data_IF_076156840693
#
_entry.id   IF_076156840693
#
_cell.length_a   1.000
_cell.length_b   1.000
_cell.length_c   1.000
_cell.angle_alpha   90.00
_cell.angle_beta   90.00
_cell.angle_gamma   90.00
#
_symmetry.space_group_name_H-M   'P 1'
#
loop_
_entity.id
_entity.type
_entity.pdbx_description
1 polymer ?
#
# COMPACT_ATOMS: atom_id res chain seq x y z
N UNK A 1 -3.37 -17.87 -17.82
CA UNK A 1 -3.72 -16.56 -17.53
C UNK A 1 -2.33 -15.23 -17.96
N UNK A 2 -1.82 -14.65 -19.35
CA UNK A 2 -0.74 -13.91 -19.59
C UNK A 2 -1.09 -12.67 -18.93
N UNK A 3 -0.49 -12.28 -17.74
CA UNK A 3 -0.20 -11.09 -17.65
C UNK A 3 0.42 -9.76 -18.94
N UNK A 4 -1.28 -9.50 -19.06
CA UNK A 4 -0.71 -8.37 -20.44
C UNK A 4 0.39 -7.46 -19.66
N UNK A 5 1.55 -7.52 -19.95
CA UNK A 5 2.62 -6.93 -19.54
C UNK A 5 2.93 -5.27 -20.65
N UNK A 6 2.14 -4.12 -19.88
CA UNK A 6 2.42 -3.39 -20.73
C UNK A 6 3.67 -2.68 -21.46
N UNK A 7 4.05 -2.54 -23.13
CA UNK A 7 5.37 -2.49 -23.74
C UNK A 7 5.96 -1.20 -23.07
N UNK A 8 5.27 -0.07 -22.22
CA UNK A 8 6.03 0.76 -21.89
C UNK A 8 5.59 0.96 -20.26
N UNK A 9 6.29 1.96 -19.21
CA UNK A 9 6.21 2.02 -18.10
C UNK A 9 6.30 3.54 -17.98
N UNK A 10 5.71 4.49 -17.46
CA UNK A 10 6.03 5.73 -16.91
C UNK A 10 6.40 5.50 -15.17
N UNK A 11 7.13 6.77 -14.80
CA UNK A 11 7.75 6.52 -13.51
C UNK A 11 7.27 7.69 -12.89
N UNK A 12 6.24 7.59 -11.79
CA UNK A 12 5.24 8.66 -11.03
C UNK A 12 6.14 9.06 -9.89
N UNK A 13 6.29 10.23 -9.71
CA UNK A 13 6.43 10.74 -8.67
C UNK A 13 5.31 12.02 -8.31
N UNK A 14 4.98 11.53 -7.09
CA UNK A 14 3.43 11.64 -6.32
C UNK A 14 3.44 12.31 -5.24
N UNK A 15 3.32 13.25 -4.28
CA UNK A 15 3.67 13.77 -2.75
C UNK A 15 2.44 12.73 -2.36
N UNK A 16 2.60 12.89 -0.89
CA UNK A 16 1.76 12.25 0.36
C UNK A 16 -0.09 13.01 0.10
N UNK A 17 -0.09 14.13 -0.30
CA UNK A 17 -1.70 14.67 -0.34
C UNK A 17 -2.03 14.27 -2.50
N UNK A 18 -0.98 13.22 -2.57
CA UNK A 18 -1.44 13.27 -4.00
C UNK A 18 -1.42 13.94 -5.42
N UNK A 19 -0.71 15.41 -4.86
CA UNK A 19 -0.18 15.91 -6.25
C UNK A 19 0.67 15.27 -7.35
N UNK A 20 0.70 15.27 -8.25
CA UNK A 20 1.61 14.61 -9.20
C UNK A 20 2.81 15.67 -9.46
N UNK A 21 4.29 15.65 -9.05
CA UNK A 21 5.08 16.09 -8.98
C UNK A 21 5.74 16.09 -10.38
N UNK A 22 6.00 14.51 -10.69
CA UNK A 22 6.47 14.73 -12.11
C UNK A 22 6.27 12.79 -12.34
N UNK A 23 6.39 12.71 -14.12
CA UNK A 23 6.30 11.84 -14.96
C UNK A 23 7.12 11.54 -15.82
N UNK A 24 8.01 10.67 -15.56
CA UNK A 24 9.24 10.43 -16.01
C UNK A 24 8.98 9.07 -16.76
N UNK A 25 9.79 8.97 -17.86
CA UNK A 25 10.07 8.55 -18.92
C UNK A 25 9.80 8.47 -20.54
N UNK A 26 8.44 7.82 -21.55
CA UNK A 26 8.46 6.29 -20.91
C UNK A 26 9.71 5.17 -20.83
N UNK A 27 9.45 4.29 -19.87
CA UNK A 27 10.95 3.16 -20.29
C UNK A 27 10.09 2.15 -20.66
N UNK A 28 10.99 1.36 -21.41
CA UNK A 28 10.70 -0.25 -21.50
C UNK A 28 10.00 -0.98 -20.54
N UNK A 29 8.90 -1.99 -20.88
CA UNK A 29 8.55 -2.88 -19.74
C UNK A 29 9.06 -4.10 -19.95
N UNK A 30 10.86 -4.19 -20.09
CA UNK A 30 11.74 -5.54 -20.11
C UNK A 30 12.39 -5.20 -18.99
N UNK A 31 12.80 -6.75 -18.79
CA UNK A 31 13.79 -6.91 -17.36
C UNK A 31 15.11 -6.03 -17.26
N UNK A 32 15.52 -5.51 -18.22
CA UNK A 32 16.56 -4.56 -17.74
C UNK A 32 16.10 -3.30 -17.33
N UNK A 33 14.78 -2.78 -17.41
CA UNK A 33 13.94 -1.67 -17.23
C UNK A 33 13.05 -1.91 -15.65
N UNK A 34 13.40 -2.90 -14.88
CA UNK A 34 13.13 -2.73 -13.30
C UNK A 34 13.26 -1.73 -12.86
N UNK A 35 12.24 -1.90 -11.93
CA UNK A 35 12.12 -0.48 -10.68
C UNK A 35 12.92 0.26 -10.30
N UNK A 36 13.96 -0.68 -9.94
CA UNK A 36 14.87 0.04 -9.08
C UNK A 36 16.50 0.29 -10.01
N UNK A 37 16.47 0.03 -11.31
CA UNK A 37 17.48 0.48 -12.47
C UNK A 37 16.68 1.63 -12.74
N UNK A 38 15.42 1.79 -13.31
CA UNK A 38 14.87 2.72 -13.40
C UNK A 38 14.79 4.33 -12.68
N UNK A 39 14.89 3.97 -11.39
CA UNK A 39 15.05 5.14 -9.80
C UNK A 39 16.82 5.21 -10.26
N UNK A 40 17.79 4.20 -9.97
CA UNK A 40 19.18 4.23 -10.37
C UNK A 40 19.22 5.16 -11.52
N UNK A 41 18.74 5.16 -12.41
CA UNK A 41 19.09 5.95 -13.98
C UNK A 41 18.68 6.95 -13.84
N UNK A 42 17.21 7.90 -13.28
CA UNK A 42 16.57 8.71 -13.02
C UNK A 42 17.57 9.56 -12.18
N UNK A 43 18.15 9.21 -10.77
CA UNK A 43 18.86 9.79 -9.90
C UNK A 43 20.24 10.11 -10.49
N UNK A 44 20.73 8.83 -10.70
CA UNK A 44 21.98 8.82 -11.64
C UNK A 44 22.32 10.12 -12.70
N UNK A 45 21.16 10.07 -13.83
CA UNK A 45 21.37 10.96 -14.89
C UNK A 45 21.04 12.31 -14.07
N UNK A 46 20.21 12.54 -13.00
CA UNK A 46 19.62 13.60 -12.44
C UNK A 46 18.57 14.37 -13.37
N UNK A 47 18.11 13.26 -14.09
CA UNK A 47 16.52 13.44 -14.84
C UNK A 47 15.94 14.75 -14.46
N UNK A 48 15.42 15.47 -15.11
CA UNK A 48 14.15 16.82 -14.59
C UNK A 48 14.75 17.41 -13.21
N UNK A 49 16.43 17.44 -13.09
CA UNK A 49 16.75 18.07 -11.94
C UNK A 49 16.07 17.45 -10.52
N UNK A 50 15.98 16.10 -10.57
CA UNK A 50 15.38 15.61 -9.28
C UNK A 50 16.36 15.83 -8.57
N UNK A 51 17.60 15.76 -8.26
CA UNK A 51 18.46 16.55 -6.95
C UNK A 51 18.17 17.92 -6.25
N UNK A 52 17.71 18.83 -7.58
CA UNK A 52 17.07 20.39 -7.05
C UNK A 52 15.95 19.94 -6.24
N UNK A 53 14.64 19.07 -6.10
CA UNK A 53 13.82 18.98 -5.75
C UNK A 53 13.69 18.03 -4.68
N UNK A 54 14.29 16.84 -4.89
CA UNK A 54 14.66 16.34 -3.84
C UNK A 54 15.75 16.26 -2.69
N UNK A 55 15.54 16.72 -1.69
CA UNK A 55 16.41 17.09 -0.65
C UNK A 55 16.99 16.27 0.38
N UNK A 56 17.87 16.26 0.74
CA UNK A 56 18.15 15.58 2.27
C UNK A 56 17.32 15.72 3.35
N UNK A 57 16.98 14.39 4.13
CA UNK A 57 16.12 14.43 4.99
C UNK A 57 14.62 14.47 4.17
N UNK A 58 14.23 14.69 3.23
CA UNK A 58 13.20 13.84 2.65
C UNK A 58 13.11 12.56 2.32
N UNK A 59 11.46 12.27 2.46
CA UNK A 59 11.21 10.63 3.00
C UNK A 59 10.64 9.90 1.56
N UNK A 60 11.17 9.26 0.91
CA UNK A 60 10.54 8.34 -0.22
C UNK A 60 9.93 7.12 0.44
N UNK A 61 8.93 7.66 -0.08
CA UNK A 61 8.17 6.30 0.18
C UNK A 61 7.93 4.89 -1.28
N UNK A 62 8.63 3.67 -1.48
CA UNK A 62 8.51 2.95 -2.66
C UNK A 62 7.54 1.57 -2.36
N UNK A 63 7.24 1.62 -3.15
CA UNK A 63 7.49 -0.50 -3.86
C UNK A 63 8.75 -1.17 -3.40
N UNK A 64 8.40 -2.90 -2.87
CA UNK A 64 9.02 -3.59 -2.56
C UNK A 64 9.87 -3.78 -3.54
N UNK A 65 9.55 -3.52 -5.19
CA UNK A 65 10.46 -3.28 -6.23
C UNK A 65 11.76 -2.58 -6.32
N UNK A 66 11.53 -1.45 -5.70
CA UNK A 66 12.77 -0.42 -5.87
C UNK A 66 14.03 -0.66 -4.78
N UNK A 67 13.92 -1.90 -3.97
CA UNK A 67 14.61 -2.61 -2.92
C UNK A 67 16.23 -2.06 -3.37
N UNK A 68 16.44 -2.43 -4.79
CA UNK A 68 17.95 -2.75 -5.06
C UNK A 68 18.60 -1.19 -5.37
N UNK A 69 17.61 -0.10 -5.13
CA UNK A 69 17.96 1.34 -5.10
C UNK A 69 17.79 2.22 -4.01
N UNK A 70 17.62 1.46 -3.21
CA UNK A 70 17.45 1.76 -1.68
C UNK A 70 18.90 2.77 -1.07
N UNK A 71 20.24 1.77 -0.98
CA UNK A 71 21.23 1.89 -0.66
C UNK A 71 22.07 3.56 -1.83
N UNK A 72 21.11 3.78 -2.88
CA UNK A 72 22.11 4.87 -3.73
C UNK A 72 21.42 6.16 -3.21
N UNK A 73 19.96 5.76 -2.77
CA UNK A 73 18.80 6.44 -2.10
C UNK A 73 19.41 6.94 -1.10
N UNK A 74 20.14 6.32 0.06
CA UNK A 74 20.83 6.17 1.26
C UNK A 74 22.07 7.57 1.50
N UNK A 75 23.15 6.89 0.07
CA UNK A 75 23.81 7.28 -0.30
C UNK A 75 23.77 9.07 -0.95
N UNK A 76 22.85 9.44 -0.94
CA UNK A 76 22.36 10.54 -1.09
C UNK A 76 21.70 11.51 -0.11
N UNK A 77 21.63 11.09 1.06
CA UNK A 77 20.91 11.19 2.33
C UNK A 77 19.12 11.14 1.87
N UNK A 78 18.51 10.74 1.30
CA UNK A 78 17.67 10.23 1.02
C UNK A 78 16.73 9.36 1.98
N UNK A 79 15.82 9.56 2.42
CA UNK A 79 15.42 8.31 3.59
C UNK A 79 13.79 7.32 2.69
N UNK A 80 14.26 6.30 2.82
CA UNK A 80 13.56 5.68 2.02
C UNK A 80 12.34 4.49 2.49
N UNK A 81 10.95 4.37 2.76
CA UNK A 81 10.30 3.39 3.61
C UNK A 81 9.90 2.58 2.19
N UNK A 82 9.85 1.41 2.54
CA UNK A 82 8.98 0.44 1.53
C UNK A 82 8.22 -0.67 3.19
N UNK A 83 7.50 -1.92 2.15
CA UNK A 83 6.92 -2.55 2.91
C UNK A 83 8.11 -3.69 3.19
N UNK A 84 8.06 -4.32 4.88
CA UNK A 84 9.01 -4.97 5.07
C UNK A 84 8.92 -6.37 4.29
N UNK A 85 9.88 -6.89 4.50
CA UNK A 85 10.18 -8.30 4.20
C UNK A 85 9.96 -9.53 5.66
N UNK A 86 9.71 -10.53 5.12
CA UNK A 86 9.51 -11.44 6.23
C UNK A 86 11.30 -11.82 6.22
N UNK A 87 11.44 -11.94 7.65
CA UNK A 87 13.01 -12.53 7.78
C UNK A 87 12.71 -14.04 7.65
N UNK A 88 14.35 -14.13 7.19
CA UNK A 88 14.46 -15.82 6.43
C UNK A 88 14.37 -16.78 7.67
N UNK A 89 12.70 -17.71 7.34
CA UNK A 89 12.27 -18.78 8.16
C UNK A 89 10.98 -18.47 9.44
N UNK A 90 11.09 -16.77 9.28
CA UNK A 90 9.80 -16.26 9.91
C UNK A 90 8.82 -16.57 8.55
N UNK A 91 7.19 -16.62 9.74
CA UNK A 91 5.74 -17.07 9.33
C UNK A 91 5.45 -15.31 9.21
N UNK A 92 5.90 -14.41 10.14
CA UNK A 92 5.02 -13.47 10.51
C UNK A 92 5.74 -11.92 10.62
N UNK A 93 5.52 -10.76 10.63
CA UNK A 93 5.90 -9.85 10.86
C UNK A 93 6.22 -9.33 12.09
N UNK A 94 7.14 -8.50 13.10
CA UNK A 94 6.70 -8.08 14.32
C UNK A 94 5.65 -7.21 14.46
N UNK A 95 5.20 -7.08 15.34
CA UNK A 95 3.99 -5.58 15.36
C UNK A 95 4.59 -4.22 15.24
N UNK A 96 6.12 -3.73 15.23
CA UNK A 96 6.62 -2.87 14.74
C UNK A 96 7.17 -2.79 13.45
N UNK A 97 7.11 -4.21 12.31
CA UNK A 97 7.09 -4.03 11.23
C UNK A 97 5.47 -4.18 10.46
N UNK A 98 4.87 -4.85 10.83
CA UNK A 98 2.92 -4.60 10.28
C UNK A 98 2.84 -3.67 10.73
N UNK A 99 2.90 -2.47 11.69
CA UNK A 99 2.39 -1.22 11.80
C UNK A 99 3.31 -0.21 10.17
N UNK A 100 4.39 -0.55 10.57
CA UNK A 100 5.23 0.23 9.21
C UNK A 100 4.73 -0.05 8.40
N UNK A 101 4.87 -1.28 7.53
CA UNK A 101 4.24 -1.72 6.40
C UNK A 101 3.09 -1.18 6.07
N UNK A 102 2.11 -1.57 7.29
CA UNK A 102 0.83 -1.14 6.78
C UNK A 102 0.50 0.61 6.49
N UNK A 103 1.44 1.58 7.65
CA UNK A 103 1.71 3.19 6.90
C UNK A 103 2.27 3.03 5.44
N UNK A 104 3.06 2.80 5.42
CA UNK A 104 4.06 2.67 3.45
C UNK A 104 2.99 2.56 2.50
N UNK A 105 1.88 1.09 3.22
CA UNK A 105 0.94 0.86 2.02
C UNK A 105 -0.24 1.47 1.94
N UNK A 106 -0.62 2.13 2.81
CA UNK A 106 -1.87 3.48 2.95
C UNK A 106 -1.31 4.56 2.37
N UNK A 107 0.23 4.91 2.43
CA UNK A 107 0.79 6.46 1.71
C UNK A 107 0.69 5.72 0.14
N UNK A 108 1.22 4.62 0.15
CA UNK A 108 1.08 4.35 -1.26
C UNK A 108 -0.06 4.23 -2.34
N UNK A 109 -1.34 3.85 -1.41
CA UNK A 109 -2.50 3.62 -2.11
C UNK A 109 -2.97 5.32 -2.60
N UNK A 110 -2.34 5.99 -2.05
CA UNK A 110 -2.41 7.43 -2.92
C UNK A 110 -2.17 7.74 -4.19
N UNK A 111 -0.86 7.27 -4.59
CA UNK A 111 -0.34 7.31 -5.82
C UNK A 111 -0.76 5.99 -6.81
N UNK A 112 -1.32 4.88 -6.00
CA UNK A 112 -2.27 3.92 -6.61
C UNK A 112 -3.70 4.14 -7.14
N UNK A 113 -4.07 5.47 -6.33
CA UNK A 113 -5.24 5.86 -6.53
C UNK A 113 -5.56 7.01 -8.31
N UNK A 114 -4.29 7.89 -7.97
CA UNK A 114 -4.44 8.59 -9.10
C UNK A 114 -3.69 7.89 -10.15
N UNK A 115 -3.08 7.15 -9.90
CA UNK A 115 -2.62 6.11 -11.18
C UNK A 115 -4.33 5.47 -11.52
N UNK A 116 -4.85 4.95 -10.92
CA UNK A 116 -5.83 3.79 -11.17
C UNK A 116 -7.56 4.47 -11.56
N UNK A 117 -7.88 5.69 -10.97
CA UNK A 117 -8.89 6.45 -11.31
C UNK A 117 -9.48 7.89 -10.81
N UNK A 118 -9.60 8.95 -12.16
CA UNK A 118 -9.84 10.22 -11.12
C UNK A 118 -11.02 10.15 -10.20
N UNK A 119 -11.63 9.55 -10.80
CA UNK A 119 -12.99 9.59 -9.47
C UNK A 119 -12.75 9.01 -7.89
N UNK A 120 -11.81 8.03 -8.15
CA UNK A 120 -11.33 7.60 -6.54
C UNK A 120 -10.56 8.56 -5.94
N UNK A 121 -9.41 8.95 -6.89
CA UNK A 121 -8.43 10.19 -6.35
C UNK A 121 -9.62 11.38 -5.98
N UNK A 122 -10.17 11.84 -6.75
CA UNK A 122 -11.31 12.45 -6.20
C UNK A 122 -12.42 12.64 -4.87
N UNK A 123 -12.82 11.48 -4.99
CA UNK A 123 -13.87 10.95 -3.93
C UNK A 123 -12.57 10.99 -2.73
N UNK A 124 -11.54 10.62 -2.61
CA UNK A 124 -10.62 10.61 -1.58
C UNK A 124 -10.09 12.03 -1.02
N UNK A 125 -9.71 13.00 -1.87
CA UNK A 125 -9.66 14.16 -1.74
C UNK A 125 -10.83 14.76 -1.22
N UNK A 126 -11.68 14.65 -1.36
CA UNK A 126 -13.30 15.10 -0.56
C UNK A 126 -13.34 14.48 0.33
N UNK A 127 -12.88 12.75 0.86
CA UNK A 127 -13.55 12.11 2.35
C UNK A 127 -12.03 12.73 3.17
N UNK A 128 -10.65 13.53 2.60
CA UNK A 128 -10.13 13.76 3.66
C UNK A 128 -10.28 14.96 4.15
N UNK A 129 -11.21 15.90 3.91
CA UNK A 129 -11.23 17.11 4.20
C UNK A 129 -12.94 16.91 4.53
N UNK A 130 -13.71 15.85 4.71
CA UNK A 130 -14.83 15.32 6.12
C UNK A 130 -14.27 15.63 7.52
N UNK A 131 -14.91 15.35 8.51
CA UNK A 131 -14.78 15.36 9.64
C UNK A 131 -14.87 14.19 9.77
N UNK A 132 -13.75 13.49 10.59
CA UNK A 132 -13.69 11.88 10.61
C UNK A 132 -14.81 11.31 11.63
N UNK A 133 -16.39 11.27 11.71
CA UNK A 133 -17.03 10.98 12.63
C UNK A 133 -16.68 9.34 13.26
N UNK A 134 -15.98 8.84 12.60
CA UNK A 134 -16.04 7.69 13.16
C UNK A 134 -14.31 7.67 14.43
N UNK A 135 -13.67 8.57 13.75
CA UNK A 135 -12.58 8.78 14.72
C UNK A 135 -13.41 9.30 16.03
N UNK A 136 -14.27 10.02 15.53
CA UNK A 136 -14.62 10.88 17.13
C UNK A 136 -15.21 10.11 17.65
N UNK A 137 -16.30 8.83 16.96
CA UNK A 137 -16.79 7.93 17.76
C UNK A 137 -15.92 6.86 18.89
N UNK A 138 -14.52 6.68 18.19
CA UNK A 138 -13.40 5.79 19.01
C UNK A 138 -13.29 6.94 19.81
N UNK A 139 -13.07 8.00 19.85
CA UNK A 139 -12.21 8.87 21.10
C UNK A 139 -13.39 8.95 22.25
N UNK A 140 -14.17 9.51 21.75
CA UNK A 140 -15.67 9.58 22.64
C UNK A 140 -16.23 8.80 23.71
N UNK A 141 -16.49 7.30 23.00
CA UNK A 141 -16.75 5.87 23.58
C UNK A 141 -15.54 5.19 23.93
N UNK A 142 -14.17 5.92 23.87
CA UNK A 142 -12.83 4.96 24.54
C UNK A 142 -13.33 3.85 24.02
N UNK A 143 -13.17 3.76 22.99
CA UNK A 143 -13.00 2.55 22.26
C UNK A 143 -11.41 2.38 21.73
N UNK A 144 -11.12 3.21 21.53
CA UNK A 144 -9.61 2.98 21.94
C UNK A 144 -8.58 2.29 22.96
N UNK A 145 -9.22 3.00 24.18
CA UNK A 145 -9.33 2.27 25.00
C UNK A 145 -9.55 0.89 25.73
N UNK A 146 -9.98 0.19 25.16
CA UNK A 146 -10.76 -1.09 25.91
C UNK A 146 -9.41 -2.12 25.95
N UNK A 147 -9.42 -2.31 27.45
CA UNK A 147 -8.56 -4.06 27.69
C UNK A 147 -9.73 -4.97 26.80
N UNK A 148 -9.76 -6.07 26.07
CA UNK A 148 -10.91 -6.76 25.36
C UNK A 148 -10.87 -8.39 26.59
N UNK A 149 -11.79 -8.00 26.72
CA UNK A 149 -12.35 -9.65 27.47
C UNK A 149 -12.48 -10.66 26.31
N UNK A 150 -11.61 -11.51 25.73
CA UNK A 150 -11.47 -12.17 24.89
C UNK A 150 -12.02 -13.62 25.34
N UNK A 151 -13.77 -13.57 24.37
CA UNK A 151 -14.55 -14.98 25.07
C UNK A 151 -13.99 -15.61 23.58
N UNK A 152 -14.11 -17.04 23.99
CA UNK A 152 -13.59 -18.08 23.19
C UNK A 152 -14.66 -18.14 22.51
N UNK A 153 -14.76 -18.21 21.03
CA UNK A 153 -15.57 -18.03 19.98
C UNK A 153 -15.86 -19.80 19.80
N UNK A 154 -16.72 -20.24 20.11
CA UNK A 154 -16.59 -21.38 19.54
C UNK A 154 -17.72 -21.91 18.25
N UNK A 155 -17.01 -23.08 17.65
CA UNK A 155 -17.98 -23.15 16.44
C UNK A 155 -19.18 -23.74 16.61
N UNK A 156 -20.30 -23.88 17.68
CA UNK A 156 -21.32 -23.82 17.92
C UNK A 156 -22.02 -22.30 18.20
N UNK A 157 -21.54 -21.35 18.72
CA UNK A 157 -21.86 -20.01 18.44
C UNK A 157 -22.30 -19.07 17.61
N UNK A 158 -23.55 -19.46 16.64
CA UNK A 158 -24.30 -19.28 15.67
C UNK A 158 -24.71 -17.63 15.86
N UNK A 159 -24.81 -17.33 16.97
CA UNK A 159 -25.45 -16.35 17.60
C UNK A 159 -24.68 -14.56 17.33
N UNK A 160 -23.34 -14.97 16.24
CA UNK A 160 -22.55 -13.61 15.83
C UNK A 160 -23.12 -13.25 14.48
N UNK A 161 -24.05 -12.80 14.36
CA UNK A 161 -24.14 -11.76 12.87
C UNK A 161 -22.89 -11.25 11.96
N UNK A 162 -22.14 -11.84 10.81
CA UNK A 162 -21.93 -10.95 10.28
C UNK A 162 -22.58 -9.70 9.40
N UNK A 163 -21.60 -8.72 9.18
CA UNK A 163 -22.61 -7.60 7.83
C UNK A 163 -22.62 -8.41 6.64
N UNK A 164 -23.79 -8.46 6.23
CA UNK A 164 -23.74 -8.96 4.73
C UNK A 164 -23.38 -7.67 3.89
N UNK A 165 -22.05 -7.66 3.43
CA UNK A 165 -21.86 -6.11 2.67
C UNK A 165 -22.14 -6.80 0.65
N UNK A 166 -22.12 -6.16 0.31
CA UNK A 166 -22.29 -6.11 -1.15
C UNK A 166 -20.91 -5.99 -1.78
N UNK A 167 -20.63 -5.74 -3.03
CA UNK A 167 -19.22 -5.75 -3.78
C UNK A 167 -18.43 -4.58 -3.87
N UNK A 168 -20.05 -3.47 -3.68
CA UNK A 168 -19.67 -1.76 -3.84
C UNK A 168 -19.12 -1.64 -2.37
N UNK A 169 -20.11 -1.62 -1.53
CA UNK A 169 -19.63 -1.52 0.34
C UNK A 169 -18.17 -1.96 0.79
N UNK A 170 -18.12 -3.36 0.19
CA UNK A 170 -16.83 -4.28 0.34
C UNK A 170 -15.73 -3.30 -0.45
N UNK A 171 -15.87 -2.92 -1.66
CA UNK A 171 -14.80 -1.82 -1.89
C UNK A 171 -14.63 -0.31 -1.18
N UNK A 172 -15.57 -0.05 -1.09
CA UNK A 172 -15.47 1.66 -0.01
C UNK A 172 -15.28 0.87 1.20
N UNK A 173 -14.99 -0.30 1.62
CA UNK A 173 -14.59 -0.29 3.01
C UNK A 173 -13.37 -0.92 2.85
N UNK A 174 -12.52 -1.72 2.06
CA UNK A 174 -11.24 -2.15 1.53
C UNK A 174 -10.32 -1.00 0.82
N UNK A 175 -11.18 0.21 0.47
CA UNK A 175 -10.61 1.64 -0.13
C UNK A 175 -10.44 0.84 -1.35
N UNK A 176 -10.79 -0.34 -2.31
CA UNK A 176 -10.30 -0.49 -3.15
C UNK A 176 -10.16 -2.06 -3.76
N UNK A 177 -9.78 -2.67 -5.09
CA UNK A 177 -10.20 -3.95 -5.69
C UNK A 177 -9.21 -5.06 -5.08
N UNK A 178 -8.01 -4.35 -4.65
CA UNK A 178 -6.93 -5.13 -4.24
C UNK A 178 -6.89 -6.42 -3.44
N UNK A 179 -7.47 -5.35 -1.69
CA UNK A 179 -7.52 -6.36 -0.62
C UNK A 179 -8.83 -7.41 -0.98
N UNK A 180 -9.84 -7.20 -1.77
CA UNK A 180 -10.74 -8.04 -2.14
C UNK A 180 -10.15 -8.83 -3.16
N UNK A 181 -9.18 -8.76 -3.96
CA UNK A 181 -8.70 -10.18 -4.98
C UNK A 181 -8.02 -11.09 -4.28
N UNK A 182 -6.81 -9.96 -3.12
CA UNK A 182 -6.54 -11.10 -1.99
C UNK A 182 -7.07 -11.92 -1.11
N UNK A 183 -8.17 -11.16 -0.81
CA UNK A 183 -9.05 -12.26 0.01
C UNK A 183 -9.26 -14.09 0.02
N UNK A 184 -9.66 -13.75 -1.87
CA UNK A 184 -9.72 -14.83 -2.45
C UNK A 184 -8.68 -15.76 -2.53
N UNK A 185 -7.51 -15.26 -2.97
CA UNK A 185 -6.56 -16.60 -2.28
C UNK A 185 -5.68 -16.61 -1.52
N UNK A 186 -5.97 -15.67 -0.33
CA UNK A 186 -5.56 -15.94 1.31
C UNK A 186 -6.61 -17.60 1.90
N UNK A 187 -8.43 -17.25 1.33
CA UNK A 187 -9.03 -18.06 1.69
C UNK A 187 -8.73 -19.55 0.40
N UNK A 188 -8.07 -19.42 0.37
CA UNK A 188 -7.76 -20.89 -1.38
C UNK A 188 -6.49 -21.45 -0.14
N UNK A 189 -5.40 -20.41 -0.10
CA UNK A 189 -4.25 -20.97 0.71
C UNK A 189 -4.49 -21.68 2.48
N UNK A 190 -5.89 -21.59 2.80
CA UNK A 190 -6.02 -21.75 4.23
C UNK A 190 -7.10 -22.78 4.48
N UNK A 191 -7.53 -23.48 3.10
CA UNK A 191 -8.45 -24.34 3.24
C UNK A 191 -7.48 -25.51 3.00
N UNK A 192 -8.02 -26.83 3.51
CA UNK A 192 -7.32 -28.36 3.12
C UNK A 192 -7.49 -28.99 2.34
N UNK A 193 -7.06 -30.05 1.83
CA UNK A 193 -7.92 -30.99 0.52
C UNK A 193 -9.12 -31.11 0.86
N UNK A 194 -9.79 -31.24 1.87
CA UNK A 194 -11.11 -31.38 1.93
C UNK A 194 -12.26 -30.19 2.81
N UNK A 195 -11.34 -28.96 2.46
CA UNK A 195 -12.70 -27.62 2.58
C UNK A 195 -12.54 -27.19 3.74
N UNK A 196 -12.07 -27.55 5.03
CA UNK A 196 -11.83 -27.16 6.08
C UNK A 196 -11.15 -25.95 6.32
N UNK A 197 -11.75 -25.53 6.96
CA UNK A 197 -10.35 -24.31 7.50
C UNK A 197 -9.82 -24.72 9.04
#
# INVERSE_FOLDING_TARGET
MHKHRPLVKPMVFVTTSGYIVSVMGPYMGDGKNNDANIMTHIIKRNIEKITDWLQEDDILIVDRGFRDSLDLLNELGIKSEMPSFLGRGEKQHSVEESNTTRLVTKLRWIVESINADELLGAKMLFLSKQINELKNKVENDGLDKRSYKWSKIDSTDFDIEFPRLNEEELRNLTLGTYQLKMAKSYTEEHFDSEGKI
#
